data_IF_692959013648
#
_entry.id   IF_692959013648
#
_cell.length_a   1.000
_cell.length_b   1.000
_cell.length_c   1.000
_cell.angle_alpha   90.00
_cell.angle_beta   90.00
_cell.angle_gamma   90.00
#
_symmetry.space_group_name_H-M   'P 1'
#
loop_
_entity.id
_entity.type
_entity.pdbx_description
1 polymer ?
#
# COMPACT_ATOMS: atom_id res chain seq x y z
N UNK A 1 6.82 23.65 0.19
CA UNK A 1 6.59 21.75 -0.12
C UNK A 1 6.64 21.48 -1.24
N UNK A 2 6.91 20.84 -2.19
CA UNK A 2 5.98 20.33 -3.90
C UNK A 2 5.21 19.46 -3.55
N UNK A 3 4.15 19.98 -4.79
CA UNK A 3 2.86 19.46 -4.40
C UNK A 3 3.11 18.40 -4.44
N UNK A 4 1.85 17.52 -4.30
CA UNK A 4 1.24 15.83 -4.14
C UNK A 4 0.84 15.91 -5.74
N UNK A 5 1.86 14.89 -6.41
CA UNK A 5 1.33 14.34 -8.10
C UNK A 5 1.20 12.43 -8.01
N UNK A 6 0.08 12.43 -8.31
CA UNK A 6 -0.07 11.02 -8.53
C UNK A 6 1.01 10.49 -9.11
N UNK A 7 1.84 11.05 -9.74
CA UNK A 7 3.26 10.49 -10.58
C UNK A 7 4.30 9.83 -9.19
N UNK A 8 4.03 10.41 -8.17
CA UNK A 8 5.11 10.41 -7.17
C UNK A 8 4.90 9.39 -6.57
N UNK A 9 7.12 8.42 -6.50
CA UNK A 9 7.07 7.28 -6.43
C UNK A 9 6.75 7.15 -4.81
N UNK A 10 5.94 5.81 -4.84
CA UNK A 10 5.74 5.10 -3.18
C UNK A 10 6.81 3.77 -3.32
N UNK A 11 7.87 4.25 -2.27
CA UNK A 11 8.75 3.10 -1.94
C UNK A 11 8.24 2.55 -0.43
N UNK A 12 7.80 1.63 -1.06
CA UNK A 12 7.31 0.09 0.55
C UNK A 12 8.18 -0.48 0.98
N UNK A 13 8.63 -0.82 2.16
CA UNK A 13 9.58 -2.03 2.47
C UNK A 13 9.02 -3.01 2.67
N UNK A 14 9.18 -4.29 2.14
CA UNK A 14 8.95 -5.85 1.96
C UNK A 14 8.53 -5.65 3.71
N UNK A 15 8.71 -5.26 4.69
CA UNK A 15 8.22 -5.64 6.20
C UNK A 15 6.69 -4.86 6.19
N UNK A 16 6.38 -3.55 5.41
CA UNK A 16 5.62 -3.10 5.34
C UNK A 16 4.51 -3.93 4.51
N UNK A 17 4.74 -4.52 3.33
CA UNK A 17 4.40 -4.72 2.22
C UNK A 17 3.80 -6.49 3.17
N UNK A 18 4.03 -7.22 3.70
CA UNK A 18 3.77 -8.07 4.47
C UNK A 18 3.42 -8.25 6.11
N UNK A 19 3.07 -6.53 6.17
CA UNK A 19 2.35 -6.62 7.61
C UNK A 19 1.30 -6.87 7.46
N UNK A 20 0.41 -7.03 8.63
CA UNK A 20 -1.00 -7.39 8.95
C UNK A 20 -2.00 -5.93 9.07
N UNK A 21 -2.15 -5.17 8.67
CA UNK A 21 -3.11 -4.16 8.53
C UNK A 21 -4.41 -4.61 9.14
N UNK A 22 -4.93 -4.77 10.42
CA UNK A 22 -6.21 -5.00 11.19
C UNK A 22 -6.85 -3.52 11.10
N UNK A 23 -7.86 -3.95 10.99
CA UNK A 23 -9.25 -2.73 10.47
C UNK A 23 -8.48 -1.02 9.87
N UNK A 24 -7.76 -1.27 8.91
CA UNK A 24 -7.31 -0.03 8.30
C UNK A 24 -8.16 -0.16 6.99
N UNK A 25 -9.44 0.88 6.71
CA UNK A 25 -9.68 1.19 6.26
C UNK A 25 -9.04 1.66 4.87
N UNK A 26 -9.70 1.47 3.54
CA UNK A 26 -8.98 2.13 2.05
C UNK A 26 -8.43 3.14 2.49
N UNK A 27 -9.51 4.31 3.21
CA UNK A 27 -9.44 5.78 3.10
C UNK A 27 -7.64 5.63 4.00
N UNK A 28 -7.32 4.97 5.05
CA UNK A 28 -5.93 4.68 5.83
C UNK A 28 -5.09 4.52 5.33
N UNK A 29 -5.00 3.55 4.24
CA UNK A 29 -4.08 2.53 3.44
C UNK A 29 -3.76 4.03 2.63
N UNK A 30 -4.52 4.76 1.93
CA UNK A 30 -4.13 5.55 1.24
C UNK A 30 -3.58 6.93 1.56
N UNK A 31 -3.63 6.95 3.49
CA UNK A 31 -3.25 8.24 3.80
C UNK A 31 -1.67 7.52 3.47
N UNK A 32 -1.44 6.18 3.93
CA UNK A 32 -0.14 5.58 3.99
C UNK A 32 0.54 6.20 2.91
N UNK A 33 0.07 5.11 1.72
CA UNK A 33 0.52 5.60 0.48
C UNK A 33 1.18 7.35 0.23
N UNK A 34 0.32 7.94 0.49
CA UNK A 34 0.72 9.40 0.27
C UNK A 34 1.71 9.55 1.29
N UNK A 35 1.31 9.50 2.42
CA UNK A 35 3.13 9.55 3.48
C UNK A 35 4.28 8.73 2.24
N UNK A 36 4.14 7.74 2.22
CA UNK A 36 5.46 6.58 1.53
C UNK A 36 5.82 7.09 0.24
N UNK A 37 5.00 8.70 -0.53
CA UNK A 37 5.21 8.50 -1.56
C UNK A 37 5.88 10.57 -1.35
N UNK A 38 6.32 10.77 -0.23
CA UNK A 38 6.35 11.88 0.23
C UNK A 38 7.94 12.03 0.77
N UNK A 39 7.88 10.72 1.74
CA UNK A 39 9.32 10.71 2.56
C UNK A 39 10.53 10.33 1.56
N UNK A 40 11.58 10.62 2.07
CA UNK A 40 12.83 9.98 1.37
C UNK A 40 13.36 8.92 2.29
N UNK A 41 13.34 7.57 1.33
CA UNK A 41 13.58 6.72 2.09
C UNK A 41 15.14 6.40 2.53
N UNK A 42 15.67 7.42 1.70
CA UNK A 42 17.77 7.17 1.85
C UNK A 42 17.90 8.90 3.34
N UNK A 43 16.51 9.26 4.06
CA UNK A 43 16.93 10.63 4.35
C UNK A 43 15.73 10.73 5.23
N UNK A 44 16.31 10.15 6.89
CA UNK A 44 15.24 10.20 8.18
C UNK A 44 14.99 11.29 8.64
N UNK A 45 15.19 12.60 7.95
CA UNK A 45 14.81 13.88 8.20
C UNK A 45 13.57 13.81 8.00
N UNK A 46 13.08 13.42 6.42
CA UNK A 46 12.22 13.55 5.91
C UNK A 46 10.89 12.88 6.53
N UNK A 47 10.98 12.44 8.03
CA UNK A 47 9.94 11.69 8.53
C UNK A 47 8.83 12.13 8.85
N UNK A 48 8.88 13.74 8.95
CA UNK A 48 7.25 14.80 9.08
C UNK A 48 7.12 15.07 7.16
N UNK A 49 5.62 14.87 6.91
CA UNK A 49 4.74 14.75 6.02
C UNK A 49 3.63 15.65 6.12
N UNK A 50 3.68 17.05 5.10
CA UNK A 50 2.68 17.67 5.28
C UNK A 50 1.92 17.99 3.66
N UNK A 51 0.45 17.67 3.72
CA UNK A 51 0.24 18.54 2.11
C UNK A 51 -1.11 18.77 2.90
N UNK A 52 -1.81 19.99 1.59
CA UNK A 52 -3.44 20.62 2.25
C UNK A 52 -4.44 19.37 1.65
N UNK A 53 -5.91 19.70 2.21
CA UNK A 53 -6.69 19.05 2.09
C UNK A 53 -7.43 19.32 0.35
N UNK A 54 -6.97 20.24 0.00
CA UNK A 54 -6.90 20.14 -1.51
C UNK A 54 -6.35 19.48 -2.52
N UNK A 55 -4.91 19.14 -2.11
CA UNK A 55 -4.03 18.01 -2.96
C UNK A 55 -4.43 17.09 -2.78
N UNK A 56 -4.75 16.32 -1.48
CA UNK A 56 -5.77 14.94 -1.05
C UNK A 56 -6.77 14.71 -1.69
N UNK A 57 -7.78 15.73 -1.83
CA UNK A 57 -9.10 15.83 -2.73
C UNK A 57 -8.82 15.49 -4.15
N UNK A 58 -7.45 16.14 -4.62
CA UNK A 58 -7.54 16.24 -6.34
C UNK A 58 -6.84 14.96 -6.49
N UNK A 59 -5.72 14.17 -5.87
CA UNK A 59 -5.43 13.22 -5.60
C UNK A 59 -6.44 11.97 -5.54
N UNK A 60 -7.48 12.27 -4.91
CA UNK A 60 -8.46 11.25 -4.83
C UNK A 60 -9.45 11.40 -5.86
N UNK A 61 -9.32 12.32 -6.41
CA UNK A 61 -10.12 12.60 -7.80
C UNK A 61 -11.52 13.12 -7.64
N UNK A 62 -11.75 13.62 -6.27
CA UNK A 62 -12.80 13.92 -5.33
C UNK A 62 -13.48 15.24 -5.58
N UNK A 63 -14.74 15.40 -6.34
CA UNK A 63 -15.56 16.63 -6.54
C UNK A 63 -15.32 17.66 -5.08
N UNK A 64 -15.25 17.27 -4.00
CA UNK A 64 -14.99 18.25 -2.58
C UNK A 64 -14.50 17.03 -1.43
N UNK A 65 -14.49 17.82 -0.57
CA UNK A 65 -13.40 17.40 0.77
C UNK A 65 -13.24 17.45 1.73
N UNK A 66 -14.69 17.82 3.14
CA UNK A 66 -14.38 18.29 3.93
C UNK A 66 -13.61 17.60 5.19
N UNK A 67 -12.97 18.65 5.83
CA UNK A 67 -12.37 18.72 6.64
C UNK A 67 -12.63 17.64 7.96
N UNK A 68 -13.97 17.86 8.36
CA UNK A 68 -15.12 17.07 9.63
C UNK A 68 -15.05 15.64 9.04
N UNK A 69 -15.08 15.48 7.61
CA UNK A 69 -14.85 14.34 7.35
C UNK A 69 -13.34 13.74 7.40
N UNK A 70 -12.31 14.02 7.37
CA UNK A 70 -11.24 13.56 7.31
C UNK A 70 -10.68 13.06 8.62
N UNK A 71 -11.20 14.11 9.58
CA UNK A 71 -10.40 14.15 11.18
C UNK A 71 -10.74 12.74 12.17
N UNK A 72 -11.84 12.18 11.61
CA UNK A 72 -11.90 10.82 12.13
C UNK A 72 -11.41 9.95 11.54
N UNK A 73 -11.25 9.77 10.26
CA UNK A 73 -10.40 9.17 10.00
C UNK A 73 -8.71 9.03 9.86
N UNK A 74 -8.23 9.90 10.14
CA UNK A 74 -7.12 10.67 10.81
C UNK A 74 -6.56 9.86 12.25
N UNK A 75 -7.66 10.43 13.27
CA UNK A 75 -7.48 9.86 13.94
C UNK A 75 -7.40 8.31 14.62
N UNK A 76 -8.58 7.54 13.77
CA UNK A 76 -8.27 6.37 13.64
C UNK A 76 -7.09 5.79 13.11
N UNK A 77 -6.35 6.20 12.28
CA UNK A 77 -5.18 5.75 11.39
C UNK A 77 -4.14 6.10 12.33
N UNK A 78 -3.95 6.92 13.10
CA UNK A 78 -3.18 7.23 13.90
C UNK A 78 -2.64 6.13 15.41
N UNK A 79 -4.27 5.51 15.28
CA UNK A 79 -4.45 4.92 17.18
C UNK A 79 -4.73 3.32 16.04
N UNK A 80 -4.28 3.00 14.64
CA UNK A 80 -4.04 1.42 14.84
C UNK A 80 -3.01 0.69 14.35
N UNK A 81 -2.66 -0.45 14.88
CA UNK A 81 -1.69 -0.89 15.21
C UNK A 81 -1.52 -1.74 14.06
N UNK A 82 -0.17 -2.21 13.66
CA UNK A 82 0.16 -2.97 12.61
C UNK A 82 0.96 -4.39 13.34
N UNK A 83 0.70 -5.17 12.38
CA UNK A 83 1.77 -6.41 13.58
C UNK A 83 2.79 -7.28 12.21
N UNK A 84 4.06 -7.14 12.46
CA UNK A 84 4.69 -7.94 11.51
C UNK A 84 5.06 -9.36 12.22
N UNK A 85 5.15 -10.29 11.33
CA UNK A 85 5.39 -11.53 12.18
C UNK A 85 7.27 -11.70 12.51
N UNK A 86 7.50 -11.62 13.79
CA UNK A 86 9.06 -11.94 14.04
C UNK A 86 9.42 -13.30 13.84
N UNK A 87 8.69 -14.49 14.77
CA UNK A 87 9.25 -16.08 14.56
C UNK A 87 7.75 -16.52 13.89
N UNK A 88 8.11 -17.24 12.29
CA UNK A 88 6.34 -17.51 11.96
C UNK A 88 6.43 -19.07 12.31
N UNK A 89 7.35 -19.95 12.84
CA UNK A 89 7.01 -21.25 13.38
C UNK A 89 6.66 -21.15 14.87
N UNK A 90 7.41 -20.06 15.93
CA UNK A 90 6.82 -19.99 16.86
C UNK A 90 5.63 -18.88 17.19
N UNK A 91 4.80 -18.47 16.44
CA UNK A 91 3.59 -17.39 16.28
C UNK A 91 4.16 -16.65 17.05
N UNK A 92 5.67 -15.67 17.22
CA UNK A 92 5.90 -14.79 17.87
C UNK A 92 5.44 -13.27 16.53
N UNK A 93 5.08 -12.20 17.56
CA UNK A 93 5.07 -10.96 16.40
C UNK A 93 5.03 -9.56 17.47
N UNK A 94 5.32 -8.55 16.45
CA UNK A 94 5.62 -7.35 17.21
C UNK A 94 4.51 -6.40 16.78
N UNK A 95 3.94 -5.88 17.65
CA UNK A 95 2.73 -4.87 17.49
C UNK A 95 3.12 -3.14 17.43
N UNK A 96 3.00 -2.23 16.74
CA UNK A 96 3.54 -1.27 17.28
C UNK A 96 2.41 0.14 16.12
N UNK A 97 2.71 1.50 16.64
CA UNK A 97 1.53 2.51 15.81
C UNK A 97 2.37 2.99 14.52
N UNK A 98 2.11 3.08 13.13
CA UNK A 98 3.09 3.46 12.61
C UNK A 98 3.41 4.66 12.33
N UNK A 99 2.20 5.88 13.50
CA UNK A 99 2.95 7.41 13.11
C UNK A 99 2.68 7.56 14.90
N UNK A 100 3.42 8.39 15.11
CA UNK A 100 2.92 8.70 17.13
C UNK A 100 2.58 10.15 16.82
N UNK A 101 2.34 11.09 15.75
CA UNK A 101 1.60 12.45 15.20
C UNK A 101 0.95 12.82 14.10
N UNK A 102 -0.09 13.41 14.29
CA UNK A 102 -0.94 13.66 13.23
C UNK A 102 -1.63 14.84 13.41
N UNK A 103 -1.84 15.93 12.76
CA UNK A 103 -2.16 17.14 13.15
C UNK A 103 -3.32 18.14 11.42
N UNK A 104 -4.40 18.11 12.04
CA UNK A 104 -4.98 18.79 11.52
C UNK A 104 -5.45 20.27 11.25
N UNK A 105 -4.60 21.03 10.53
CA UNK A 105 -5.05 22.74 10.77
C UNK A 105 -5.48 23.56 10.09
N UNK A 106 -5.81 24.18 10.16
CA UNK A 106 -6.30 25.49 8.95
C UNK A 106 -5.15 27.11 8.99
N UNK A 107 -5.02 27.04 7.82
CA UNK A 107 -4.25 28.00 7.91
C UNK A 107 -4.82 29.46 6.59
N UNK A 108 -5.15 30.14 7.91
CA UNK A 108 -5.94 31.50 7.42
C UNK A 108 -5.14 32.17 6.03
N UNK A 109 -3.83 32.61 6.22
CA UNK A 109 -3.21 33.05 4.42
C UNK A 109 -3.89 32.39 3.75
N UNK A 110 -3.75 30.76 3.57
CA UNK A 110 -4.07 30.15 2.42
C UNK A 110 -5.56 29.97 2.02
N UNK A 111 -6.13 29.82 3.34
CA UNK A 111 -7.85 29.36 3.23
C UNK A 111 -7.77 28.01 2.89
N UNK A 112 -6.64 27.62 3.54
CA UNK A 112 -6.59 25.84 3.41
C UNK A 112 -6.90 25.58 4.82
N UNK A 113 -6.83 23.65 4.95
CA UNK A 113 -6.58 22.64 5.76
C UNK A 113 -5.26 22.00 5.05
N UNK A 114 -4.49 22.08 6.54
CA UNK A 114 -3.24 20.82 6.10
C UNK A 114 -3.13 19.97 6.89
N UNK A 115 -3.13 18.95 6.51
CA UNK A 115 -2.55 17.72 7.45
C UNK A 115 -0.96 17.07 7.28
N UNK A 116 -0.76 17.31 8.45
CA UNK A 116 0.69 17.04 8.75
C UNK A 116 1.15 15.71 9.53
N UNK A 117 1.79 14.45 9.18
CA UNK A 117 1.90 13.57 9.79
C UNK A 117 3.36 13.24 10.02
N UNK A 118 3.29 12.43 11.04
CA UNK A 118 4.65 12.07 11.48
C UNK A 118 5.34 10.58 12.19
N UNK A 119 6.17 10.20 11.44
CA UNK A 119 6.35 8.46 11.75
C UNK A 119 6.77 8.34 13.18
N UNK A 120 6.35 7.18 13.74
CA UNK A 120 7.18 6.72 14.81
C UNK A 120 8.87 6.20 14.54
N UNK A 121 9.79 6.81 15.49
CA UNK A 121 11.04 7.11 15.00
C UNK A 121 11.55 5.41 15.30
N UNK A 122 10.81 4.95 16.44
CA UNK A 122 11.34 3.52 16.60
C UNK A 122 11.23 2.50 15.93
N UNK A 123 10.49 3.43 14.64
CA UNK A 123 10.05 2.40 12.76
C UNK A 123 10.95 2.91 11.77
N UNK A 124 12.29 3.69 12.19
CA UNK A 124 13.18 3.81 10.71
C UNK A 124 13.62 2.60 10.36
N UNK A 125 13.53 1.32 10.37
CA UNK A 125 13.96 0.02 9.50
C UNK A 125 12.73 0.00 8.28
N UNK A 126 11.84 0.35 8.98
CA UNK A 126 10.18 0.18 7.88
C UNK A 126 10.57 1.51 6.83
N UNK A 127 10.48 2.65 7.25
CA UNK A 127 10.30 3.61 6.56
C UNK A 127 11.62 4.50 5.95
N UNK A 128 12.29 3.91 6.88
CA UNK A 128 13.80 4.32 5.82
C UNK A 128 15.26 3.09 6.03
N UNK A 129 16.21 3.84 5.57
CA UNK A 129 16.86 2.45 5.49
C UNK A 129 16.54 0.94 4.73
N UNK A 130 15.75 1.32 3.76
CA UNK A 130 14.84 -0.09 3.58
C UNK A 130 15.42 -1.06 2.41
N UNK A 131 16.98 -0.46 1.89
CA UNK A 131 17.48 -1.21 0.69
C UNK A 131 18.27 -2.13 1.04
N UNK A 132 18.62 -2.63 2.21
CA UNK A 132 18.60 -3.84 3.12
C UNK A 132 17.71 -4.74 3.04
N UNK A 133 16.35 -4.53 3.75
CA UNK A 133 15.47 -5.22 3.59
C UNK A 133 14.82 -5.88 2.43
N UNK A 134 14.94 -4.85 1.72
CA UNK A 134 14.30 -4.79 0.10
C UNK A 134 13.03 -4.27 0.41
N UNK A 135 12.67 -3.71 -0.69
CA UNK A 135 11.16 -2.87 -1.08
C UNK A 135 10.61 -3.19 -2.38
N UNK A 136 9.18 -2.69 -2.18
CA UNK A 136 8.68 -2.23 -3.64
C UNK A 136 8.04 -1.11 -4.26
N UNK A 137 8.41 -0.38 -5.34
CA UNK A 137 8.35 1.04 -6.02
C UNK A 137 7.29 1.10 -7.09
N UNK A 138 6.30 1.71 -7.21
CA UNK A 138 5.04 1.65 -8.02
C UNK A 138 4.83 3.79 -8.05
N UNK A 139 4.28 3.74 -9.36
CA UNK A 139 3.68 5.10 -8.90
C UNK A 139 2.32 5.61 -7.80
N UNK A 140 1.97 6.69 -7.16
CA UNK A 140 0.72 6.73 -6.20
C UNK A 140 0.09 6.60 -7.27
N UNK A 141 -0.40 7.01 -8.36
CA UNK A 141 -1.85 6.83 -9.24
C UNK A 141 -2.02 5.61 -9.18
N UNK A 142 -1.41 4.36 -8.76
CA UNK A 142 -1.96 2.87 -9.03
C UNK A 142 -2.68 2.58 -8.02
N UNK A 143 -2.46 3.29 -6.52
CA UNK A 143 -3.20 3.20 -5.18
C UNK A 143 -4.16 3.81 -4.90
N UNK A 144 -3.77 5.04 -5.19
CA UNK A 144 -4.76 6.17 -4.74
C UNK A 144 -5.88 6.62 -5.23
N UNK A 145 -6.45 5.92 -6.11
CA UNK A 145 -7.93 5.95 -6.54
C UNK A 145 -8.68 4.80 -6.43
N UNK A 146 -7.84 3.67 -5.74
CA UNK A 146 -8.68 2.34 -5.36
C UNK A 146 -9.45 2.45 -4.22
N UNK A 147 -10.64 1.89 -3.95
CA UNK A 147 -12.20 2.12 -2.99
C UNK A 147 -11.56 0.89 -2.10
N UNK A 148 -11.17 -0.05 -2.32
CA UNK A 148 -11.09 -1.05 -1.81
C UNK A 148 -10.14 -1.33 -1.10
N UNK A 149 -9.89 -1.24 0.12
CA UNK A 149 -9.07 -1.97 1.23
C UNK A 149 -8.11 -3.48 0.69
N UNK A 150 -8.88 -4.37 0.21
CA UNK A 150 -8.23 -5.52 0.02
C UNK A 150 -7.45 -5.26 -1.58
N UNK A 151 -7.75 -4.26 -2.35
CA UNK A 151 -7.24 -4.12 -3.48
C UNK A 151 -5.99 -2.98 -3.31
N UNK A 152 -5.66 -2.19 -2.73
CA UNK A 152 -4.55 -1.76 -2.04
C UNK A 152 -3.27 -2.75 -1.64
N UNK A 153 -3.82 -3.57 -0.66
CA UNK A 153 -2.79 -4.57 0.23
C UNK A 153 -2.38 -5.92 -0.81
N UNK A 154 -3.73 -6.23 -1.72
CA UNK A 154 -2.89 -7.04 -2.51
C UNK A 154 -2.24 -6.39 -4.06
N UNK A 155 -1.93 -5.40 -4.11
CA UNK A 155 -1.78 -4.83 -5.09
C UNK A 155 0.05 -4.70 -4.33
N UNK A 156 0.09 -4.42 -3.60
CA UNK A 156 1.36 -4.74 -3.02
C UNK A 156 2.23 -5.95 -2.77
N UNK A 157 1.36 -6.81 -2.84
CA UNK A 157 1.71 -8.35 -2.74
C UNK A 157 1.80 -8.44 -3.88
N UNK A 158 0.84 -8.42 -5.41
CA UNK A 158 1.68 -8.45 -6.66
C UNK A 158 2.87 -8.03 -6.67
N UNK A 159 2.81 -6.40 -6.53
CA UNK A 159 4.44 -5.99 -6.93
C UNK A 159 5.58 -6.42 -6.21
N UNK A 160 5.31 -7.31 -5.06
CA UNK A 160 7.06 -8.03 -4.71
C UNK A 160 6.59 -9.15 -5.04
N UNK A 161 6.01 -10.19 -5.29
CA UNK A 161 6.04 -11.00 -6.35
C UNK A 161 6.48 -10.64 -7.27
N UNK A 162 6.02 -9.97 -8.66
CA UNK A 162 6.78 -9.64 -9.80
C UNK A 162 8.31 -8.97 -9.69
N UNK A 163 8.86 -8.56 -8.60
CA UNK A 163 9.98 -8.34 -7.96
C UNK A 163 10.69 -9.46 -7.90
N UNK A 164 10.46 -10.52 -7.35
CA UNK A 164 10.85 -11.79 -7.46
C UNK A 164 11.06 -12.62 -8.64
N UNK A 165 9.91 -12.65 -9.41
CA UNK A 165 10.18 -13.56 -10.68
C UNK A 165 8.47 -13.38 -11.16
N UNK A 166 8.46 -13.62 -12.50
CA UNK A 166 7.37 -13.20 -13.47
C UNK A 166 5.91 -15.04 -13.66
N UNK A 167 6.62 -15.59 -12.26
CA UNK A 167 5.96 -16.83 -12.08
C UNK A 167 4.38 -16.68 -11.61
N UNK A 168 3.58 -17.87 -11.50
CA UNK A 168 2.59 -17.99 -10.76
C UNK A 168 2.70 -18.37 -9.14
N UNK A 169 2.29 -17.21 -8.26
CA UNK A 169 2.26 -17.20 -6.87
C UNK A 169 1.19 -17.94 -6.40
N UNK A 170 1.46 -19.10 -5.31
CA UNK A 170 0.31 -19.76 -4.26
C UNK A 170 0.50 -18.72 -3.01
N UNK A 171 -0.65 -18.81 -2.69
CA UNK A 171 -0.51 -18.18 -1.07
C UNK A 171 -2.13 -19.26 -0.12
N UNK A 172 -1.57 -19.53 0.83
CA UNK A 172 -2.81 -20.22 1.34
C UNK A 172 -4.30 -19.31 2.03
N UNK A 173 -5.18 -19.85 1.68
CA UNK A 173 -6.65 -19.09 2.08
C UNK A 173 -6.08 -18.18 3.68
N UNK A 174 -5.61 -19.13 4.33
CA UNK A 174 -5.26 -18.59 6.10
C UNK A 174 -4.95 -17.05 5.81
N UNK A 175 -3.19 -17.37 4.94
CA UNK A 175 -2.35 -16.31 5.32
C UNK A 175 -3.07 -15.16 4.17
N UNK A 176 -3.88 -15.45 3.16
CA UNK A 176 -4.20 -14.51 2.33
C UNK A 176 -5.58 -13.84 3.11
N UNK A 177 -6.09 -14.47 3.75
CA UNK A 177 -7.34 -13.71 4.63
C UNK A 177 -6.47 -12.62 5.78
N UNK A 178 -5.04 -13.01 6.38
CA UNK A 178 -4.57 -12.33 7.25
C UNK A 178 -3.98 -11.01 6.86
N UNK A 179 -3.43 -11.31 5.62
CA UNK A 179 -2.24 -10.44 4.53
C UNK A 179 -3.64 -9.60 3.93
N UNK A 180 -4.82 -9.38 3.69
CA UNK A 180 -6.00 -8.95 3.22
C UNK A 180 -6.47 -8.02 4.24
N UNK A 181 -6.52 -8.48 5.62
CA UNK A 181 -7.65 -7.98 6.92
C UNK A 181 -8.86 -8.36 6.71
N UNK A 182 -9.22 -9.94 5.99
CA UNK A 182 -10.42 -9.90 5.48
C UNK A 182 -10.70 -11.52 6.71
N UNK A 183 -10.99 -11.22 7.66
CA UNK A 183 -10.92 -11.71 9.12
C UNK A 183 -12.23 -12.22 9.82
N UNK A 184 -13.65 -11.71 9.03
CA UNK A 184 -14.74 -11.78 8.75
C UNK A 184 -14.94 -13.49 9.03
N UNK A 185 -15.91 -13.95 10.25
CA UNK A 185 -16.38 -15.41 9.70
C UNK A 185 -16.81 -15.69 8.88
N UNK A 186 -17.96 -14.86 7.67
CA UNK A 186 -18.25 -14.79 6.81
C UNK A 186 -17.13 -15.55 5.30
N UNK A 187 -16.01 -14.82 5.54
CA UNK A 187 -14.88 -15.16 4.52
C UNK A 187 -14.52 -16.74 4.63
N UNK A 188 -14.81 -17.18 5.58
CA UNK A 188 -14.45 -18.74 6.09
C UNK A 188 -15.07 -19.59 4.76
N UNK A 189 -16.37 -18.93 4.48
CA UNK A 189 -16.85 -19.85 3.36
C UNK A 189 -16.10 -18.80 2.10
N UNK A 190 -15.41 -20.22 0.93
CA UNK A 190 -14.50 -19.38 -0.17
C UNK A 190 -15.67 -18.65 -1.05
N UNK A 191 -16.65 -19.29 -1.42
CA UNK A 191 -17.38 -18.48 -2.39
C UNK A 191 -17.80 -16.99 -1.83
N UNK A 192 -17.89 -16.72 -0.68
CA UNK A 192 -17.99 -14.84 0.01
C UNK A 192 -16.46 -14.42 -0.32
N UNK A 193 -15.36 -15.22 0.02
CA UNK A 193 -14.15 -14.64 0.13
C UNK A 193 -13.90 -14.45 -1.43
N UNK A 194 -14.16 -14.66 -2.12
CA UNK A 194 -14.24 -14.63 -3.73
C UNK A 194 -15.30 -13.86 -4.78
N UNK A 195 -15.81 -13.33 -3.91
CA UNK A 195 -16.62 -12.36 -4.56
C UNK A 195 -16.54 -11.13 -3.80
N UNK A 196 -16.16 -10.98 -2.49
CA UNK A 196 -16.44 -10.29 -1.69
C UNK A 196 -14.75 -9.30 -1.40
N UNK A 197 -14.38 -10.04 -1.62
CA UNK A 197 -13.03 -9.87 -1.36
C UNK A 197 -12.22 -10.22 -3.13
N UNK A 198 -11.81 -11.18 -3.28
CA UNK A 198 -10.59 -11.71 -4.19
C UNK A 198 -11.28 -10.55 -5.79
N UNK A 199 -12.31 -10.70 -6.22
CA UNK A 199 -12.88 -10.57 -7.78
C UNK A 199 -13.22 -9.38 -7.43
N UNK A 200 -13.66 -8.21 -6.34
CA UNK A 200 -13.19 -6.81 -6.34
C UNK A 200 -11.99 -6.33 -5.99
N UNK A 201 -10.84 -6.72 -5.47
CA UNK A 201 -9.40 -6.38 -5.60
C UNK A 201 -8.84 -6.93 -6.92
N UNK A 202 -9.17 -7.61 -7.33
CA UNK A 202 -8.79 -7.98 -8.97
C UNK A 202 -9.23 -7.05 -10.21
N UNK A 203 -10.13 -7.17 -10.12
CA UNK A 203 -11.10 -6.49 -10.70
C UNK A 203 -10.55 -4.74 -10.69
N UNK A 204 -10.28 -4.60 -9.36
CA UNK A 204 -9.88 -2.71 -9.17
C UNK A 204 -8.68 -2.72 -9.84
N UNK A 205 -7.78 -3.32 -9.50
CA UNK A 205 -6.59 -3.44 -9.70
C UNK A 205 -6.16 -3.35 -11.31
N UNK A 206 -6.64 -4.74 -11.98
CA UNK A 206 -6.92 -4.87 -13.63
C UNK A 206 -7.38 -3.52 -14.10
N UNK A 207 -8.28 -2.68 -13.43
CA UNK A 207 -8.28 -1.49 -13.78
C UNK A 207 -8.35 -0.57 -13.88
N UNK A 208 -6.92 0.16 -12.47
CA UNK A 208 -6.66 1.14 -12.32
C UNK A 208 -5.24 1.18 -12.26
N UNK A 209 -4.68 -0.32 -12.15
CA UNK A 209 -3.08 -0.20 -11.99
C UNK A 209 -2.50 -0.35 -13.62
N UNK A 210 -0.82 -0.91 -13.03
CA UNK A 210 0.05 -1.03 -14.13
C UNK A 210 -0.07 -2.76 -14.25
N UNK A 211 -0.43 -2.93 -13.21
CA UNK A 211 -0.37 -4.66 -13.08
C UNK A 211 -2.05 -5.56 -13.85
N UNK A 212 -2.15 -6.25 -14.43
CA UNK A 212 -3.14 -7.48 -14.64
C UNK A 212 -2.54 -8.50 -14.18
N UNK A 213 -3.98 -8.85 -13.43
CA UNK A 213 -3.67 -9.95 -12.95
C UNK A 213 -5.04 -11.10 -12.62
N UNK A 214 -4.90 -12.87 -12.96
CA UNK A 214 -5.77 -13.67 -12.70
C UNK A 214 -5.49 -14.21 -11.90
N UNK A 215 -6.84 -15.35 -11.48
CA UNK A 215 -6.41 -16.05 -10.00
C UNK A 215 -7.38 -17.49 -10.40
N UNK A 216 -6.90 -18.51 -9.72
CA UNK A 216 -7.44 -19.52 -9.52
C UNK A 216 -7.69 -20.21 -8.49
N UNK A 217 -8.45 -20.87 -7.81
CA UNK A 217 -7.92 -21.75 -6.54
C UNK A 217 -7.48 -22.90 -6.67
N UNK A 218 -6.52 -22.97 -5.78
CA UNK A 218 -5.96 -24.59 -5.43
C UNK A 218 -7.01 -25.26 -4.85
N UNK A 219 -7.26 -26.87 -4.81
CA UNK A 219 -8.76 -27.67 -4.51
C UNK A 219 -7.53 -28.38 -4.01
N UNK A 220 -8.10 -29.13 -2.56
CA UNK A 220 -7.57 -30.53 -2.22
C UNK A 220 -9.06 -31.11 -1.76
N UNK A 221 -9.25 -32.09 -2.22
CA UNK A 221 -11.04 -32.75 -2.49
C UNK A 221 -12.04 -31.79 -2.26
N UNK A 222 -11.53 -31.23 -3.83
CA UNK A 222 -12.87 -30.48 -3.75
C UNK A 222 -12.90 -28.85 -3.01
N UNK A 223 -12.60 -28.93 -2.08
CA UNK A 223 -12.25 -27.60 -0.84
C UNK A 223 -10.53 -27.01 -1.37
N UNK A 224 -11.13 -25.02 -1.67
CA UNK A 224 -10.32 -24.44 -1.87
C UNK A 224 -9.54 -24.19 -0.53
N UNK A 225 -8.33 -24.30 -0.67
CA UNK A 225 -6.78 -24.89 0.55
C UNK A 225 -6.23 -23.34 -0.18
N UNK A 226 -5.87 -23.04 -1.07
CA UNK A 226 -5.23 -21.99 -1.15
C UNK A 226 -5.73 -21.26 -2.81
N UNK A 227 -4.72 -19.69 -3.09
CA UNK A 227 -5.18 -18.69 -4.36
C UNK A 227 -4.07 -19.08 -5.22
N UNK A 228 -3.94 -19.33 -6.52
CA UNK A 228 -2.36 -18.92 -7.22
C UNK A 228 -2.94 -17.90 -8.02
N UNK A 229 -2.21 -16.75 -8.08
CA UNK A 229 -2.20 -15.68 -8.59
C UNK A 229 -1.44 -15.28 -9.46
N UNK A 230 -1.63 -14.57 -10.90
CA UNK A 230 -1.03 -14.77 -12.61
C UNK A 230 -0.50 -13.55 -13.05
N UNK A 231 0.12 -12.74 -11.79
CA UNK A 231 0.31 -11.07 -12.36
C UNK A 231 1.15 -11.11 -13.29
N UNK A 232 1.05 -9.85 -13.85
CA UNK A 232 1.99 -9.01 -14.96
C UNK A 232 1.85 -7.68 -15.65
N UNK A 233 3.03 -7.19 -15.89
CA UNK A 233 3.15 -5.67 -15.65
C UNK A 233 2.06 -5.37 -17.22
N UNK A 234 1.13 -4.44 -17.24
CA UNK A 234 0.90 -3.62 -18.91
C UNK A 234 1.53 -3.57 -19.67
N UNK A 235 1.58 -4.05 -20.60
CA UNK A 235 2.35 -3.77 -21.94
C UNK A 235 2.52 -2.27 -22.36
N UNK A 236 1.84 -1.41 -21.98
CA UNK A 236 1.82 -0.11 -22.19
C UNK A 236 2.55 0.77 -20.78
N UNK A 237 2.96 -0.03 -19.83
CA UNK A 237 3.81 0.37 -18.75
C UNK A 237 5.15 0.32 -19.15
N UNK A 238 5.14 -0.91 -19.46
CA UNK A 238 6.71 -1.31 -19.43
C UNK A 238 7.14 -0.24 -20.52
N UNK A 239 6.71 0.33 -21.72
CA UNK A 239 7.01 1.05 -22.15
C UNK A 239 7.44 2.86 -22.00
N UNK A 240 6.36 3.02 -20.74
CA UNK A 240 6.70 4.49 -20.36
C UNK A 240 8.23 4.17 -19.23
N UNK A 241 8.22 3.25 -18.62
CA UNK A 241 9.15 2.54 -17.22
C UNK A 241 10.75 2.56 -18.50
N UNK A 242 10.72 2.29 -19.57
CA UNK A 242 12.06 2.22 -20.33
C UNK A 242 11.85 3.27 -20.70
N UNK A 243 11.16 3.90 -21.36
CA UNK A 243 11.61 5.69 -21.51
C UNK A 243 12.30 6.61 -20.60
N UNK A 244 11.27 6.21 -19.15
CA UNK A 244 11.96 7.20 -17.99
C UNK A 244 13.48 6.75 -17.77
N UNK A 245 13.91 5.81 -17.70
CA UNK A 245 15.11 4.99 -17.29
C UNK A 245 16.51 5.54 -18.23
N UNK A 246 16.09 5.91 -19.87
CA UNK A 246 16.50 6.25 -20.61
C UNK A 246 17.15 8.30 -20.48
N UNK A 247 16.41 8.78 -19.84
CA UNK A 247 17.06 9.81 -18.99
C UNK A 247 18.35 9.95 -18.37
N UNK A 248 19.48 10.61 -19.17
CA UNK A 248 20.37 10.61 -18.65
C UNK A 248 20.64 11.15 -17.63
N UNK A 249 21.02 10.71 -15.85
CA UNK A 249 21.31 11.81 -15.11
C UNK A 249 21.18 10.46 -13.66
N UNK A 250 21.14 9.69 -13.50
CA UNK A 250 21.54 9.08 -12.25
C UNK A 250 22.64 7.75 -13.19
N UNK A 251 24.19 7.35 -11.94
CA UNK A 251 24.37 6.22 -12.42
C UNK A 251 23.56 4.71 -11.64
N UNK A 252 23.73 3.63 -12.94
CA UNK A 252 23.48 2.56 -12.76
C UNK A 252 24.22 2.02 -12.05
N UNK A 253 24.16 1.79 -10.63
CA UNK A 253 25.32 0.68 -9.99
C UNK A 253 24.72 -1.02 -10.23
N UNK A 254 25.58 -1.67 -10.75
CA UNK A 254 25.80 -3.06 -11.38
C UNK A 254 25.61 -3.28 -9.70
N UNK A 255 24.36 -4.61 -10.15
CA UNK A 255 24.03 -5.46 -9.21
C UNK A 255 25.15 -7.22 -9.44
N UNK A 256 26.06 -6.99 -9.24
CA UNK A 256 26.56 -8.72 -8.82
C UNK A 256 26.15 -9.53 -7.95
#
# INVERSE_FOLDING_TARGET
MPKISDNNLVEKSKSLVWAKFRDYTAGELRLLEVYLSRINPRDPSSSRVEFTLAEYRDLLGLKSLDARRVEPQIKHFLGNTVSIPIDKEKGTFESFVLFTRAKLDYVPETRSYVVAITCNPDLRSIFFDIAESGYVRYRLRYTSRMKSQYSILLYSILRDWLNMDSKPHEISLKKLREQLGAMEASYDVYKNLRKRVLDVAVDEINAVSDIVVTYEPVLVARKAVAVKFKPKIKASETLIEAQASEVPGEPQKAVR
#
